data_IF_827772181928
#
_entry.id   IF_827772181928
#
_cell.length_a   1.000
_cell.length_b   1.000
_cell.length_c   1.000
_cell.angle_alpha   90.00
_cell.angle_beta   90.00
_cell.angle_gamma   90.00
#
_symmetry.space_group_name_H-M   'P 1'
#
loop_
_entity.id
_entity.type
_entity.pdbx_description
1 polymer ?
#
# COMPACT_ATOMS: atom_id res chain seq x y z
N UNK A 1 -7.74 -6.73 19.31
CA UNK A 1 -7.33 -6.74 17.84
C UNK A 1 -7.45 -6.05 16.90
N UNK A 2 -7.32 -5.22 16.16
CA UNK A 2 -7.86 -4.33 14.72
C UNK A 2 -7.44 -5.47 13.87
N UNK A 3 -8.26 -5.78 13.17
CA UNK A 3 -8.63 -6.57 11.84
C UNK A 3 -7.69 -5.43 11.17
N UNK A 4 -6.58 -6.21 9.91
CA UNK A 4 -6.32 -5.53 9.16
C UNK A 4 -6.95 -5.20 7.62
N UNK A 5 -7.82 -6.51 8.22
CA UNK A 5 -9.38 -5.97 6.88
C UNK A 5 -10.08 -5.04 7.39
N UNK A 6 -10.31 -4.62 8.79
CA UNK A 6 -11.60 -3.12 9.04
C UNK A 6 -10.59 -1.59 8.81
N UNK A 7 -9.09 -1.93 9.04
CA UNK A 7 -8.88 -1.40 8.27
C UNK A 7 -8.40 -0.18 7.01
N UNK A 8 -8.48 -1.29 6.10
CA UNK A 8 -8.72 -1.04 4.60
C UNK A 8 -10.07 -1.22 3.81
N UNK A 9 -11.07 -1.71 4.85
CA UNK A 9 -12.37 -2.38 4.11
C UNK A 9 -13.57 -0.92 4.83
N UNK A 10 -12.89 -0.46 5.33
CA UNK A 10 -13.88 0.92 6.26
C UNK A 10 -14.01 2.18 4.93
N UNK A 11 -13.87 2.09 3.65
CA UNK A 11 -13.00 3.02 2.83
C UNK A 11 -14.37 3.75 2.09
N UNK A 12 -15.35 4.25 2.69
CA UNK A 12 -16.98 5.50 1.44
C UNK A 12 -15.64 6.58 1.72
N UNK A 13 -14.22 6.90 2.17
CA UNK A 13 -13.71 7.90 1.38
C UNK A 13 -12.06 8.10 0.96
N UNK A 14 -11.40 8.63 0.95
CA UNK A 14 -10.30 8.85 -0.03
C UNK A 14 -9.50 8.36 1.15
N UNK A 15 -8.32 7.42 1.36
CA UNK A 15 -7.44 7.02 1.49
C UNK A 15 -6.54 8.42 2.23
N UNK A 16 -6.18 8.47 3.81
CA UNK A 16 -5.18 9.72 4.49
C UNK A 16 -3.89 9.33 4.60
N UNK A 17 -2.89 9.78 4.25
CA UNK A 17 -1.15 9.38 4.44
C UNK A 17 -0.70 10.55 4.69
N UNK A 18 0.58 10.61 4.43
CA UNK A 18 1.42 12.08 5.26
C UNK A 18 2.03 11.81 3.86
N UNK A 19 2.51 13.26 3.39
CA UNK A 19 2.81 13.64 2.20
C UNK A 19 4.62 13.28 2.45
N UNK A 20 5.03 13.21 3.68
CA UNK A 20 6.45 13.05 3.25
C UNK A 20 6.63 11.56 2.98
N UNK A 21 5.23 10.91 3.08
CA UNK A 21 5.54 8.99 2.61
C UNK A 21 5.89 8.83 1.30
N UNK A 22 5.10 10.00 0.11
CA UNK A 22 5.42 9.87 -0.90
C UNK A 22 6.84 10.33 -1.19
N UNK A 23 7.13 11.63 -0.11
CA UNK A 23 8.98 12.36 -0.54
C UNK A 23 9.83 10.60 -0.57
N UNK A 24 10.12 9.61 0.07
CA UNK A 24 10.46 8.24 1.29
C UNK A 24 10.19 7.46 -0.31
N UNK A 25 8.93 7.07 -0.38
CA UNK A 25 8.93 6.45 -1.48
C UNK A 25 8.73 6.70 -2.68
N UNK A 26 9.95 7.23 -3.68
CA UNK A 26 9.21 7.51 -4.90
C UNK A 26 9.07 6.66 -5.78
N UNK A 27 8.46 5.26 -5.93
CA UNK A 27 7.81 4.46 -6.80
C UNK A 27 6.40 4.68 -6.04
N UNK A 28 6.16 4.90 -5.47
CA UNK A 28 4.42 4.94 -4.71
C UNK A 28 3.93 6.66 -5.10
N UNK A 29 2.42 6.05 -5.99
CA UNK A 29 1.94 7.66 -6.80
C UNK A 29 0.35 7.39 -6.23
N UNK A 30 -0.47 8.71 -5.69
CA UNK A 30 -1.39 9.08 -5.46
C UNK A 30 -2.18 9.43 -6.04
N UNK A 31 -3.24 8.84 -6.79
CA UNK A 31 -4.09 9.86 -8.54
C UNK A 31 -5.67 9.52 -8.12
N UNK A 32 -6.24 10.44 -7.54
CA UNK A 32 -7.87 10.10 -7.54
C UNK A 32 -8.45 9.57 -8.76
N UNK A 33 -7.92 9.62 -9.86
CA UNK A 33 -8.16 9.02 -10.74
C UNK A 33 -7.66 8.05 -11.61
N UNK A 34 -6.74 7.39 -10.54
CA UNK A 34 -6.27 6.01 -10.42
C UNK A 34 -6.59 4.81 -9.05
N UNK A 35 -7.66 4.10 -9.10
CA UNK A 35 -7.74 3.36 -7.90
C UNK A 35 -8.89 4.56 -7.09
N UNK A 36 -9.30 5.03 -7.51
CA UNK A 36 -9.74 6.02 -6.29
C UNK A 36 -8.92 6.47 -5.57
N UNK A 37 -7.57 6.79 -5.74
CA UNK A 37 -6.46 7.72 -4.68
C UNK A 37 -6.05 6.46 -4.09
N UNK A 38 -6.29 5.76 -4.34
CA UNK A 38 -5.33 4.52 -3.43
C UNK A 38 -3.65 4.58 -4.05
N UNK A 39 -2.56 4.39 -2.75
CA UNK A 39 -1.22 4.59 -3.33
C UNK A 39 -1.27 3.21 -3.98
N UNK A 40 -0.57 3.26 -5.11
CA UNK A 40 -0.33 2.88 -6.07
C UNK A 40 1.14 2.19 -6.64
N UNK A 41 1.81 1.67 -7.55
CA UNK A 41 3.13 1.67 -7.69
C UNK A 41 3.12 2.41 -9.02
N UNK A 42 4.04 3.57 -9.48
CA UNK A 42 4.19 4.25 -10.08
C UNK A 42 3.73 3.31 -11.50
N UNK A 43 3.50 3.68 -12.78
CA UNK A 43 3.24 3.06 -13.95
C UNK A 43 2.27 2.03 -14.15
N UNK A 44 1.85 1.93 -13.00
CA UNK A 44 0.83 0.51 -12.83
C UNK A 44 -0.31 1.23 -12.10
N UNK A 45 -1.67 -0.26 -11.90
CA UNK A 45 -2.53 0.06 -11.35
C UNK A 45 -2.81 -1.22 -9.84
N UNK A 46 -1.70 -1.54 -9.74
CA UNK A 46 -1.56 -2.12 -8.84
C UNK A 46 -0.82 -1.34 -7.79
N UNK A 47 -1.86 -1.71 -6.20
CA UNK A 47 -1.77 -1.14 -5.04
C UNK A 47 -0.57 -1.83 -3.74
N UNK A 48 -0.53 -0.46 -3.28
CA UNK A 48 0.98 -1.15 -2.15
C UNK A 48 -0.27 -1.71 -1.18
N UNK A 49 -0.96 -1.88 -1.21
CA UNK A 49 -2.29 -2.98 -0.35
C UNK A 49 -2.03 -4.20 -0.73
N UNK A 50 -2.18 -4.84 -2.17
CA UNK A 50 -2.26 -5.74 -2.73
C UNK A 50 -0.82 -6.96 -2.25
N UNK A 51 0.60 -5.68 -2.85
CA UNK A 51 1.98 -6.39 -2.46
C UNK A 51 1.75 -6.49 -0.70
N UNK A 52 1.61 -5.61 0.21
CA UNK A 52 1.74 -6.10 1.74
C UNK A 52 0.61 -7.15 1.52
N UNK A 53 -0.47 -7.59 1.10
CA UNK A 53 -1.20 -8.86 1.57
C UNK A 53 -0.34 -10.15 1.05
N UNK A 54 0.17 -9.59 -0.32
CA UNK A 54 0.71 -11.12 -1.01
C UNK A 54 2.05 -11.32 -0.06
N UNK A 55 2.46 -10.43 0.43
CA UNK A 55 3.98 -10.86 1.40
C UNK A 55 3.58 -11.36 2.57
N UNK A 56 2.26 -10.81 3.57
CA UNK A 56 1.57 -11.63 4.66
C UNK A 56 1.48 -13.00 4.28
N UNK A 57 1.03 -13.05 3.90
CA UNK A 57 0.47 -14.45 3.20
C UNK A 57 1.49 -15.83 2.46
N UNK A 58 2.59 -14.59 2.50
CA UNK A 58 3.86 -15.76 2.66
C UNK A 58 4.41 -15.71 1.17
N UNK A 59 3.54 -15.10 0.36
CA UNK A 59 4.24 -14.80 -1.31
C UNK A 59 5.49 -14.17 -1.43
N UNK A 60 6.60 -15.15 -1.97
CA UNK A 60 8.27 -14.31 -2.09
C UNK A 60 7.90 -13.11 -2.94
N UNK A 61 8.94 -12.21 -2.74
CA UNK A 61 9.11 -11.33 -3.94
C UNK A 61 8.68 -11.76 -5.33
N UNK A 62 9.76 -12.87 -5.66
CA UNK A 62 9.80 -13.36 -6.75
C UNK A 62 8.45 -13.83 -7.78
N UNK A 63 8.08 -14.82 -6.85
CA UNK A 63 6.36 -15.36 -7.20
C UNK A 63 5.51 -14.03 -7.29
N UNK A 64 5.61 -13.20 -6.46
CA UNK A 64 4.56 -12.01 -6.54
C UNK A 64 5.31 -11.18 -8.31
N UNK A 65 6.12 -10.85 -8.45
CA UNK A 65 6.46 -10.49 -9.52
C UNK A 65 6.56 -11.45 -10.64
N UNK A 66 6.53 -12.59 -10.72
CA UNK A 66 6.06 -13.43 -11.98
C UNK A 66 4.54 -13.17 -12.20
N UNK A 67 3.74 -13.42 -11.07
CA UNK A 67 2.16 -13.65 -11.10
C UNK A 67 2.07 -12.51 -12.15
N UNK A 68 2.45 -11.03 -11.75
CA UNK A 68 1.88 -9.77 -12.19
C UNK A 68 2.51 -9.41 -13.86
N UNK A 69 3.74 -9.99 -13.42
CA UNK A 69 4.17 -10.50 -15.29
C UNK A 69 3.54 -11.31 -16.31
N UNK A 70 2.82 -12.29 -15.55
CA UNK A 70 1.57 -13.04 -16.55
C UNK A 70 0.03 -12.23 -16.70
N UNK A 71 0.31 -11.15 -16.08
CA UNK A 71 -0.72 -10.05 -16.21
C UNK A 71 -0.48 -9.06 -17.02
N UNK A 72 0.92 -9.37 -17.92
CA UNK A 72 1.09 -7.78 -18.47
C UNK A 72 1.12 -6.89 -17.82
N UNK A 73 1.59 -6.31 -16.38
CA UNK A 73 2.27 -5.83 -15.37
C UNK A 73 3.85 -5.72 -15.15
N UNK A 74 4.95 -5.00 -15.57
CA UNK A 74 6.10 -5.47 -15.46
C UNK A 74 6.52 -4.56 -13.85
N UNK A 75 6.98 -5.94 -12.86
CA UNK A 75 7.18 -5.02 -11.72
C UNK A 75 8.74 -5.55 -11.17
N UNK A 76 9.38 -4.53 -10.60
CA UNK A 76 10.79 -5.15 -10.26
C UNK A 76 10.95 -4.90 -8.96
N UNK A 77 11.68 -5.95 -7.85
CA UNK A 77 12.40 -5.90 -6.60
C UNK A 77 11.97 -4.66 -5.38
N UNK A 78 12.58 -3.53 -6.50
CA UNK A 78 12.84 -1.89 -5.80
C UNK A 78 11.64 -1.27 -6.00
N UNK A 79 10.47 -1.80 -6.31
CA UNK A 79 9.13 -1.26 -6.55
C UNK A 79 8.07 -2.01 -5.72
N UNK A 80 8.60 -3.44 -5.33
CA UNK A 80 7.74 -4.23 -4.60
C UNK A 80 8.25 -4.17 -3.28
N UNK A 81 9.53 -3.85 -2.81
CA UNK A 81 10.13 -3.12 -1.39
C UNK A 81 9.95 -2.25 -1.04
N UNK A 82 9.66 -0.99 -1.97
CA UNK A 82 8.99 0.31 -1.71
C UNK A 82 7.62 0.25 -0.76
N UNK A 83 7.01 -0.29 -2.34
CA UNK A 83 5.35 -0.37 -1.56
C UNK A 83 5.24 -1.03 -0.13
N UNK A 84 5.70 -2.35 -0.04
CA UNK A 84 5.77 -3.01 1.23
C UNK A 84 6.27 -2.13 2.29
N UNK A 85 7.15 -1.57 2.60
CA UNK A 85 7.42 -0.24 3.67
C UNK A 85 6.88 0.92 3.60
N UNK A 86 6.07 1.54 2.51
CA UNK A 86 4.92 2.40 2.30
C UNK A 86 4.16 1.96 3.03
N UNK A 87 3.43 1.16 2.48
CA UNK A 87 1.98 -0.27 3.35
C UNK A 87 2.28 -0.05 5.04
N UNK A 88 3.75 -0.55 5.33
CA UNK A 88 4.03 -0.39 6.51
C UNK A 88 4.16 0.60 7.71
N UNK A 89 4.50 1.68 7.01
CA UNK A 89 4.81 3.10 7.67
C UNK A 89 3.05 3.80 8.04
N UNK A 90 2.79 3.47 6.69
CA UNK A 90 0.94 4.01 6.35
C UNK A 90 0.26 3.56 7.27
N UNK A 91 0.39 2.02 7.46
CA UNK A 91 -0.34 1.06 8.67
C UNK A 91 0.33 1.99 10.75
N UNK A 92 1.59 2.09 10.40
CA UNK A 92 1.82 2.43 12.04
C UNK A 92 1.48 3.65 12.24
N UNK A 93 1.10 4.90 10.72
CA UNK A 93 0.81 5.97 10.94
C UNK A 93 -1.09 6.38 11.30
N UNK A 94 -1.46 5.55 10.81
CA UNK A 94 -2.80 4.96 10.66
C UNK A 94 -3.33 4.28 12.36
N UNK A 95 -2.19 3.53 13.13
CA UNK A 95 -2.37 3.25 13.99
C UNK A 95 -2.28 4.34 15.25
N UNK A 96 -1.15 4.98 15.30
CA UNK A 96 -1.00 6.29 15.68
C UNK A 96 -1.72 7.48 15.84
N UNK A 97 -2.53 7.62 14.90
CA UNK A 97 -3.64 8.81 14.54
C UNK A 97 -4.92 8.10 14.97
N UNK A 98 -5.41 6.93 15.35
CA UNK A 98 -6.31 6.50 16.01
C UNK A 98 -6.38 6.05 17.56
N UNK A 99 -5.09 5.58 18.05
CA UNK A 99 -4.46 6.11 19.19
C UNK A 99 -4.68 7.33 20.25
N UNK A 100 -4.91 8.02 19.22
CA UNK A 100 -4.55 9.75 19.71
C UNK A 100 -5.74 9.99 19.58
N UNK A 101 -6.89 9.71 19.12
CA UNK A 101 -8.03 9.78 19.07
C UNK A 101 -9.17 9.17 19.98
N UNK A 102 -8.40 8.12 20.63
CA UNK A 102 -8.90 7.46 21.84
C UNK A 102 -8.49 8.02 22.77
N UNK A 103 -7.48 8.67 23.19
CA UNK A 103 -7.64 9.54 24.20
C UNK A 103 -7.81 10.85 24.47
N UNK A 104 -8.75 11.53 23.99
CA UNK A 104 -9.58 12.33 23.44
C UNK A 104 -10.78 12.39 24.13
#
# INVERSE_FOLDING_TARGET
>A
MTNLQQIFSDTSGNPTFHKSLLTKYPTVSINPNIQGGWPVIKGTRVTTIDIFRAIIKGHSPESIILQFKEMGVSLNKDQLDNAFRFSLEWLYFLHAKREKKATK
#
